data_IF_984347323248
#
_entry.id   IF_984347323248
#
_cell.length_a   1.000
_cell.length_b   1.000
_cell.length_c   1.000
_cell.angle_alpha   90.00
_cell.angle_beta   90.00
_cell.angle_gamma   90.00
#
_symmetry.space_group_name_H-M   'P 1'
#
loop_
_entity.id
_entity.type
_entity.pdbx_description
1 polymer ?
#
# COMPACT_ATOMS: atom_id res chain seq x y z
N UNK A 1 -18.31 37.08 32.79
CA UNK A 1 -17.64 36.02 32.61
C UNK A 1 -17.49 35.75 31.51
N UNK A 2 -16.40 35.46 30.48
CA UNK A 2 -15.60 35.55 29.09
C UNK A 2 -15.47 34.09 28.60
N UNK A 3 -16.51 33.90 27.87
CA UNK A 3 -16.18 32.16 27.25
C UNK A 3 -15.25 33.00 25.85
N UNK A 4 -14.24 31.85 26.09
CA UNK A 4 -13.10 31.91 25.00
C UNK A 4 -13.47 31.57 23.89
N UNK A 5 -13.65 31.92 22.66
CA UNK A 5 -13.83 31.05 21.27
C UNK A 5 -12.84 29.82 21.10
N UNK A 6 -13.33 29.09 21.34
CA UNK A 6 -12.96 27.88 20.39
C UNK A 6 -12.00 28.05 19.67
N UNK A 7 -10.63 27.75 19.76
CA UNK A 7 -9.65 27.55 18.51
C UNK A 7 -9.97 26.60 17.72
N UNK A 8 -10.29 26.50 16.86
CA UNK A 8 -10.75 25.69 15.87
C UNK A 8 -8.58 25.18 15.29
N UNK A 9 -8.40 24.33 15.64
CA UNK A 9 -6.58 24.14 15.41
C UNK A 9 -7.30 23.31 13.31
N UNK A 10 -7.09 24.84 12.85
CA UNK A 10 -6.58 24.49 11.48
C UNK A 10 -5.56 24.06 11.70
N UNK A 11 -5.45 22.14 11.47
CA UNK A 11 -3.97 21.88 11.37
C UNK A 11 -4.04 21.30 9.72
N UNK A 12 -3.71 22.39 9.10
CA UNK A 12 -2.50 22.55 7.96
C UNK A 12 -2.46 20.80 7.67
N UNK A 13 -3.63 20.77 6.11
CA UNK A 13 -3.18 19.93 5.25
C UNK A 13 -1.64 20.30 3.91
N UNK A 14 -0.63 20.90 5.07
CA UNK A 14 0.47 21.25 4.43
C UNK A 14 1.42 20.02 4.63
N UNK A 15 1.44 19.03 5.45
CA UNK A 15 2.32 18.27 5.32
C UNK A 15 2.74 17.27 3.97
N UNK A 16 2.51 18.01 3.36
CA UNK A 16 3.16 17.30 1.67
C UNK A 16 4.23 17.95 1.10
N UNK A 17 4.92 19.08 1.54
CA UNK A 17 6.25 19.12 1.26
C UNK A 17 6.92 20.42 2.35
N UNK A 18 8.06 20.09 3.12
CA UNK A 18 8.71 20.45 3.68
C UNK A 18 9.03 19.58 5.14
N UNK A 19 10.22 18.62 4.92
CA UNK A 19 11.07 18.83 6.13
C UNK A 19 12.20 18.59 5.94
N UNK A 20 12.90 19.77 5.41
CA UNK A 20 14.05 20.05 5.46
C UNK A 20 14.86 19.70 6.78
N UNK A 21 15.32 18.28 6.74
CA UNK A 21 16.35 18.00 8.37
C UNK A 21 17.54 17.67 7.73
N UNK A 22 18.76 17.67 8.20
CA UNK A 22 19.72 16.94 7.47
C UNK A 22 20.42 16.15 7.27
N UNK A 23 19.39 15.01 7.37
CA UNK A 23 19.52 13.52 7.36
C UNK A 23 18.37 12.66 6.20
N UNK A 24 18.39 14.02 5.36
CA UNK A 24 17.64 13.47 4.03
C UNK A 24 18.74 12.78 3.03
N UNK A 25 17.66 11.78 2.45
CA UNK A 25 18.97 10.85 1.56
C UNK A 25 18.83 12.10 0.25
N UNK A 26 19.91 11.80 -0.34
CA UNK A 26 20.72 12.75 -1.51
C UNK A 26 19.25 11.98 -2.60
N UNK A 27 19.20 12.93 -3.55
CA UNK A 27 18.61 12.60 -4.79
C UNK A 27 19.07 11.27 -5.68
N UNK A 28 20.18 11.38 -5.51
CA UNK A 28 21.03 9.95 -6.33
C UNK A 28 20.50 8.87 -5.45
N UNK A 29 20.66 8.29 -3.83
CA UNK A 29 20.33 7.46 -3.46
C UNK A 29 18.36 7.10 -3.07
N UNK A 30 17.63 8.44 -3.44
CA UNK A 30 16.84 8.66 -3.39
C UNK A 30 15.78 7.75 -4.95
N UNK A 31 16.68 7.77 -6.24
CA UNK A 31 16.62 7.35 -6.97
C UNK A 31 16.77 5.99 -7.41
N UNK A 32 18.16 5.54 -6.36
CA UNK A 32 18.42 4.30 -6.36
C UNK A 32 17.28 3.50 -5.15
N UNK A 33 16.70 3.79 -4.48
CA UNK A 33 15.52 3.35 -3.58
C UNK A 33 14.48 3.28 -4.58
N UNK A 34 14.07 4.00 -4.62
CA UNK A 34 12.74 4.50 -6.01
C UNK A 34 12.96 3.51 -7.25
N UNK A 35 14.01 3.59 -7.65
CA UNK A 35 14.01 2.22 -8.71
C UNK A 35 14.19 1.08 -8.72
N UNK A 36 14.89 0.35 -7.34
CA UNK A 36 14.54 -1.16 -6.87
C UNK A 36 13.47 -1.12 -6.35
N UNK A 37 12.27 -0.25 -6.37
CA UNK A 37 11.06 -0.57 -5.77
C UNK A 37 10.19 -0.50 -7.08
N UNK A 38 10.63 -0.18 -8.06
CA UNK A 38 9.76 0.14 -8.82
C UNK A 38 10.09 -1.44 -9.65
N UNK A 39 11.76 -1.56 -9.74
CA UNK A 39 12.17 -3.26 -10.07
C UNK A 39 11.21 -4.16 -9.09
N UNK A 40 11.03 -4.46 -7.82
CA UNK A 40 10.08 -4.69 -7.16
C UNK A 40 8.91 -5.02 -7.76
N UNK A 41 8.36 -4.14 -7.79
CA UNK A 41 7.18 -4.38 -7.87
C UNK A 41 6.55 -4.64 -9.25
N UNK A 42 7.53 -4.21 -10.61
CA UNK A 42 7.49 -4.92 -11.73
C UNK A 42 7.91 -6.36 -11.96
N UNK A 43 9.08 -6.84 -10.79
CA UNK A 43 9.13 -8.46 -10.99
C UNK A 43 7.70 -9.02 -10.35
N UNK A 44 7.25 -8.75 -9.76
CA UNK A 44 6.04 -8.79 -8.87
C UNK A 44 4.76 -8.90 -10.11
N UNK A 45 4.30 -8.18 -10.82
CA UNK A 45 3.66 -8.14 -11.66
C UNK A 45 4.00 -9.25 -12.94
N UNK A 46 5.28 -9.23 -13.35
CA UNK A 46 5.61 -10.20 -14.20
C UNK A 46 5.49 -11.55 -13.39
N UNK A 47 5.72 -11.40 -12.76
CA UNK A 47 5.80 -13.02 -11.74
C UNK A 47 3.75 -13.39 -11.85
N UNK A 48 3.10 -12.33 -11.44
CA UNK A 48 1.39 -12.56 -11.69
C UNK A 48 1.21 -13.00 -12.76
N UNK A 49 1.81 -12.00 -13.74
CA UNK A 49 1.02 -12.63 -15.40
C UNK A 49 1.54 -13.67 -16.01
N UNK A 50 2.77 -14.20 -15.80
CA UNK A 50 3.18 -15.72 -15.67
C UNK A 50 2.27 -16.71 -15.70
N UNK A 51 2.17 -16.16 -14.32
CA UNK A 51 0.90 -17.19 -13.72
C UNK A 51 -0.28 -17.42 -13.91
N UNK A 52 -1.01 -16.02 -14.49
CA UNK A 52 -2.20 -15.84 -15.38
C UNK A 52 -2.07 -16.24 -16.73
N UNK A 53 -1.17 -16.80 -16.95
CA UNK A 53 -0.66 -17.82 -18.58
C UNK A 53 -0.43 -16.21 -19.44
N UNK A 54 -0.01 -15.32 -19.12
CA UNK A 54 0.62 -14.52 -20.07
C UNK A 54 2.06 -14.61 -20.78
N UNK A 55 2.04 -14.28 -21.65
CA UNK A 55 3.71 -14.75 -22.03
C UNK A 55 4.54 -13.40 -21.52
N UNK A 56 5.71 -13.73 -20.95
CA UNK A 56 6.67 -12.73 -20.36
C UNK A 56 7.51 -12.24 -21.42
N UNK A 57 7.52 -12.60 -22.85
CA UNK A 57 8.66 -12.28 -24.11
C UNK A 57 8.09 -10.53 -24.10
N UNK A 58 8.83 -10.30 -24.13
CA UNK A 58 9.44 -8.86 -24.39
C UNK A 58 8.57 -8.08 -25.59
N UNK A 59 8.71 -8.43 -26.79
CA UNK A 59 8.24 -8.51 -28.03
C UNK A 59 6.39 -9.07 -28.10
N UNK A 60 5.75 -9.81 -27.48
CA UNK A 60 4.69 -10.23 -27.36
C UNK A 60 3.91 -9.42 -26.34
N UNK A 61 5.08 -8.60 -25.15
CA UNK A 61 3.82 -7.61 -24.46
C UNK A 61 4.10 -6.08 -25.11
N UNK A 62 4.74 -5.80 -25.71
CA UNK A 62 5.16 -4.48 -26.76
C UNK A 62 4.04 -4.50 -27.65
N UNK A 63 3.80 -5.90 -28.90
CA UNK A 63 3.34 -5.40 -29.51
C UNK A 63 1.40 -5.69 -29.35
N UNK A 64 1.20 -6.27 -28.24
CA UNK A 64 -0.27 -6.20 -27.25
C UNK A 64 -0.33 -4.99 -25.79
N UNK A 65 0.22 -4.14 -25.65
CA UNK A 65 -0.22 -3.54 -24.84
C UNK A 65 -1.78 -2.62 -24.04
N UNK A 66 -2.44 -3.06 -25.46
CA UNK A 66 -3.86 -2.64 -24.83
C UNK A 66 -4.57 -3.90 -24.29
N UNK A 67 -3.78 -5.17 -24.55
CA UNK A 67 -4.03 -6.51 -24.02
C UNK A 67 -3.33 -7.00 -23.24
N UNK A 68 -2.35 -6.16 -22.37
CA UNK A 68 -1.44 -6.40 -21.74
C UNK A 68 -2.48 -6.89 -20.48
N UNK A 69 -1.67 -7.39 -19.34
CA UNK A 69 -1.89 -8.00 -18.03
C UNK A 69 -2.42 -6.60 -17.31
N UNK A 70 -1.52 -6.07 -17.26
CA UNK A 70 -1.31 -4.39 -16.53
C UNK A 70 -2.96 -4.03 -17.00
N UNK A 71 -3.94 -3.81 -17.87
CA UNK A 71 -5.10 -3.47 -18.90
C UNK A 71 -6.21 -4.36 -18.58
N UNK A 72 -6.21 -5.62 -18.76
CA UNK A 72 -7.43 -6.12 -18.60
C UNK A 72 -7.49 -7.29 -16.97
N UNK A 73 -6.45 -6.66 -16.01
CA UNK A 73 -6.79 -8.26 -14.68
C UNK A 73 -6.99 -7.26 -13.77
N UNK A 74 -8.47 -7.80 -13.21
CA UNK A 74 -8.68 -7.42 -11.85
C UNK A 74 -7.92 -7.61 -11.21
N UNK A 75 -6.87 -6.98 -10.28
CA UNK A 75 -6.01 -7.26 -9.37
C UNK A 75 -6.72 -8.23 -8.41
N UNK A 76 -6.90 -9.27 -7.64
CA UNK A 76 -7.60 -9.48 -6.76
C UNK A 76 -6.97 -9.50 -5.27
N UNK A 77 -7.10 -9.85 -4.50
CA UNK A 77 -6.35 -9.69 -2.98
C UNK A 77 -4.99 -10.15 -2.74
N UNK A 78 -4.83 -11.25 -3.54
CA UNK A 78 -3.52 -11.81 -3.40
C UNK A 78 -2.90 -11.28 -4.40
N UNK A 79 -3.06 -10.91 -5.45
CA UNK A 79 -2.10 -10.19 -6.33
C UNK A 79 -1.96 -8.96 -6.12
N UNK A 80 -2.85 -7.94 -5.08
CA UNK A 80 -2.43 -6.50 -4.36
C UNK A 80 -1.52 -6.83 -3.22
N UNK A 81 -1.43 -7.85 -2.44
CA UNK A 81 -0.66 -8.11 -2.03
C UNK A 81 0.64 -8.47 -2.20
N UNK A 82 0.76 -9.58 -2.89
CA UNK A 82 2.05 -9.53 -3.76
C UNK A 82 2.73 -8.77 -4.24
N UNK A 83 2.29 -8.09 -4.88
CA UNK A 83 2.55 -6.30 -5.50
C UNK A 83 3.09 -5.33 -4.06
N UNK A 84 2.31 -5.23 -3.47
CA UNK A 84 2.97 -4.80 -2.44
C UNK A 84 3.96 -5.30 -1.38
N UNK A 85 4.60 -6.44 -1.26
CA UNK A 85 4.92 -7.68 -1.29
C UNK A 85 6.59 -7.19 -1.97
N UNK A 86 6.60 -7.11 -3.23
CA UNK A 86 7.16 -6.78 -4.28
C UNK A 86 8.00 -5.65 -4.03
N UNK A 87 7.30 -4.66 -3.74
CA UNK A 87 7.63 -3.65 -4.24
C UNK A 87 8.10 -3.15 -2.62
N UNK A 88 7.60 -3.43 -1.25
CA UNK A 88 8.66 -3.27 -0.06
C UNK A 88 10.11 -3.94 -0.26
N UNK A 89 10.06 -5.27 -0.32
CA UNK A 89 11.14 -5.83 -0.93
C UNK A 89 12.24 -4.72 -1.91
N UNK A 90 11.72 -4.59 -2.97
CA UNK A 90 12.55 -3.55 -3.76
C UNK A 90 12.96 -2.77 -2.92
N UNK A 91 12.13 -1.68 -2.18
CA UNK A 91 12.39 -0.73 -1.22
C UNK A 91 13.40 -1.02 -0.63
N UNK A 92 13.60 -1.98 0.52
CA UNK A 92 14.30 -2.90 1.45
C UNK A 92 15.87 -2.44 0.95
N UNK A 93 15.63 -3.72 -0.18
CA UNK A 93 17.32 -3.84 -1.00
C UNK A 93 17.74 -2.40 -1.70
N UNK A 94 17.10 -1.33 -2.22
CA UNK A 94 17.67 0.03 -2.77
C UNK A 94 17.99 0.54 -1.30
N UNK A 95 17.40 0.68 -0.16
CA UNK A 95 17.76 1.14 1.13
C UNK A 95 18.89 0.63 1.84
N UNK A 96 19.01 -0.75 1.63
CA UNK A 96 20.37 -1.30 2.11
C UNK A 96 21.95 -1.01 1.56
N UNK A 97 21.86 -0.87 -0.16
CA UNK A 97 22.35 -0.54 -0.95
C UNK A 97 22.78 1.07 -0.80
N UNK A 98 22.17 1.68 -0.40
CA UNK A 98 22.59 3.65 -0.24
C UNK A 98 22.95 3.62 1.20
N UNK A 99 21.89 2.77 2.22
CA UNK A 99 22.89 3.38 3.97
C UNK A 99 23.39 1.84 4.62
N UNK A 100 23.86 2.21 4.90
CA UNK A 100 25.08 0.99 5.51
C UNK A 100 24.64 1.14 7.16
N UNK A 101 23.76 1.87 7.86
CA UNK A 101 24.43 2.09 8.90
C UNK A 101 23.30 1.15 9.37
N UNK A 102 23.39 0.59 10.43
CA UNK A 102 23.02 -1.07 11.20
C UNK A 102 21.87 -0.64 11.57
N UNK A 103 21.25 0.99 12.37
CA UNK A 103 20.96 0.86 13.17
C UNK A 103 19.58 1.44 12.03
N UNK A 104 19.68 2.17 11.22
CA UNK A 104 18.42 2.30 10.00
C UNK A 104 18.47 1.37 9.29
N UNK A 105 19.53 0.12 8.95
CA UNK A 105 18.70 -0.88 8.28
C UNK A 105 17.64 -1.59 9.41
N UNK A 106 18.00 -1.66 10.39
CA UNK A 106 16.83 -2.55 11.71
C UNK A 106 15.89 -1.69 11.57
N UNK A 107 15.69 -0.35 11.19
CA UNK A 107 14.62 0.13 10.85
C UNK A 107 13.43 0.12 9.81
N UNK A 108 13.97 0.09 8.58
CA UNK A 108 13.73 -0.44 7.36
C UNK A 108 12.77 -2.19 7.63
N UNK A 109 13.79 -2.93 8.30
CA UNK A 109 13.43 -4.44 8.40
C UNK A 109 11.70 -4.21 9.11
N UNK A 110 11.56 -3.27 10.45
CA UNK A 110 10.60 -3.27 11.13
C UNK A 110 9.32 -2.75 10.21
N UNK A 111 9.81 -1.08 9.79
CA UNK A 111 8.85 -0.97 8.32
C UNK A 111 8.40 -1.74 7.13
N UNK A 112 9.48 -2.76 6.58
CA UNK A 112 8.93 -3.83 5.83
C UNK A 112 8.05 -4.56 6.56
N UNK A 113 8.16 -4.90 7.64
CA UNK A 113 7.26 -5.81 8.47
C UNK A 113 5.50 -5.26 9.08
N UNK A 114 5.98 -3.92 9.22
CA UNK A 114 4.61 -2.88 9.27
C UNK A 114 3.97 -2.78 8.12
N UNK A 115 4.24 -2.46 6.55
CA UNK A 115 3.39 -1.82 5.90
C UNK A 115 3.33 -3.29 4.86
N UNK A 116 3.60 -4.80 5.25
CA UNK A 116 3.22 -6.01 4.47
C UNK A 116 1.89 -6.15 5.22
N UNK A 117 1.85 -6.00 6.72
CA UNK A 117 0.68 -5.96 7.69
C UNK A 117 -0.55 -5.04 7.26
N UNK A 118 0.21 -3.53 6.93
CA UNK A 118 -0.77 -2.51 6.72
C UNK A 118 -1.65 -2.71 5.36
N UNK A 119 -0.97 -3.52 4.44
CA UNK A 119 -1.56 -4.03 2.98
C UNK A 119 -2.46 -5.00 3.35
N UNK A 120 -1.69 -6.04 3.76
CA UNK A 120 -2.49 -7.63 4.04
C UNK A 120 -3.67 -7.88 5.06
N UNK A 121 -3.92 -7.23 5.83
CA UNK A 121 -4.77 -6.89 6.93
C UNK A 121 -5.87 -6.10 6.54
N UNK A 122 -5.79 -5.28 6.23
CA UNK A 122 -7.71 -4.35 5.54
C UNK A 122 -7.89 -5.00 4.45
N UNK A 123 -6.84 -5.98 3.59
CA UNK A 123 -7.48 -6.84 2.23
C UNK A 123 -8.12 -7.77 2.42
N UNK A 124 -7.86 -8.51 3.46
CA UNK A 124 -8.51 -10.17 3.82
C UNK A 124 -9.48 -9.52 4.83
N UNK A 125 -9.49 -8.48 5.44
CA UNK A 125 -10.34 -7.75 6.57
C UNK A 125 -11.79 -7.90 5.88
N UNK A 126 -11.31 -7.20 4.43
CA UNK A 126 -12.63 -6.51 3.44
C UNK A 126 -13.24 -8.01 2.45
N UNK A 127 -12.19 -8.49 2.33
CA UNK A 127 -12.42 -10.11 1.68
C UNK A 127 -13.84 -10.97 2.71
N UNK A 128 -13.10 -11.04 3.87
CA UNK A 128 -14.10 -11.97 4.96
C UNK A 128 -15.53 -11.07 5.38
N UNK A 129 -15.18 -9.68 5.21
CA UNK A 129 -16.94 -9.17 5.53
C UNK A 129 -17.55 -9.23 4.41
N UNK A 130 -16.89 -8.78 3.14
CA UNK A 130 -17.78 -9.20 1.91
C UNK A 130 -18.43 -10.41 1.51
N UNK A 131 -17.52 -11.53 1.81
CA UNK A 131 -18.26 -13.23 1.60
C UNK A 131 -19.34 -12.66 2.61
N UNK A 132 -19.47 -12.42 3.79
CA UNK A 132 -20.46 -12.17 4.85
C UNK A 132 -21.64 -11.67 4.39
N UNK A 133 -21.53 -10.49 4.07
CA UNK A 133 -22.28 -9.63 3.59
C UNK A 133 -23.06 -9.92 1.94
N UNK A 134 -22.66 -10.81 1.85
CA UNK A 134 -23.08 -11.58 -0.07
C UNK A 134 -24.27 -12.74 0.91
N UNK A 135 -24.58 -13.10 2.28
CA UNK A 135 -25.27 -14.15 2.74
C UNK A 135 -26.74 -12.85 2.58
N UNK A 136 -26.59 -11.67 2.52
CA UNK A 136 -27.65 -10.76 2.70
C UNK A 136 -27.90 -10.10 1.73
N UNK A 137 -27.29 -10.60 0.30
CA UNK A 137 -27.50 -9.68 -1.04
C UNK A 137 -26.40 -8.92 -1.26
N UNK A 138 -26.62 -8.05 -2.55
CA UNK A 138 -25.10 -7.23 -3.45
C UNK A 138 -25.16 -6.31 -2.56
N UNK A 139 -26.11 -5.52 -2.07
CA UNK A 139 -26.21 -4.40 -1.30
C UNK A 139 -25.58 -4.53 0.17
N UNK A 140 -26.22 -5.32 0.99
CA UNK A 140 -25.31 -5.61 2.39
C UNK A 140 -23.62 -6.38 2.16
N UNK A 141 -23.32 -6.55 0.52
CA UNK A 141 -22.21 -7.67 0.44
C UNK A 141 -21.05 -6.01 0.25
N UNK A 142 -21.43 -5.21 -0.36
CA UNK A 142 -21.28 -3.81 -0.57
C UNK A 142 -21.14 -2.73 1.00
N UNK A 143 -21.78 -3.01 1.18
CA UNK A 143 -22.00 -2.11 3.02
C UNK A 143 -20.80 -2.51 3.62
N UNK A 144 -21.49 -3.91 3.85
CA UNK A 144 -19.89 -4.81 4.48
C UNK A 144 -18.49 -4.62 4.23
N UNK A 145 -18.19 -4.78 3.20
CA UNK A 145 -16.94 -4.57 2.26
C UNK A 145 -16.44 -3.08 2.84
N UNK A 146 -17.34 -1.75 2.50
CA UNK A 146 -16.66 -0.51 2.58
C UNK A 146 -16.83 -0.32 4.42
N UNK A 147 -17.69 -1.55 5.11
CA UNK A 147 -17.24 -1.17 6.99
C UNK A 147 -15.70 -1.92 7.17
N UNK A 148 -16.03 -3.14 5.99
CA UNK A 148 -14.54 -4.08 6.24
C UNK A 148 -12.95 -3.33 5.86
N UNK A 149 -13.25 -2.15 5.38
CA UNK A 149 -12.25 -1.02 4.96
C UNK A 149 -11.80 -0.21 6.17
N UNK A 150 -12.41 0.43 6.50
CA UNK A 150 -12.60 0.89 8.24
C UNK A 150 -12.11 0.13 8.85
N UNK A 151 -12.95 -0.99 8.97
CA UNK A 151 -12.19 -1.93 10.72
C UNK A 151 -10.77 -2.26 10.28
N UNK A 152 -10.92 -3.03 9.12
CA UNK A 152 -9.40 -3.64 8.66
C UNK A 152 -8.23 -2.23 8.70
N UNK A 153 -8.25 -1.03 8.04
CA UNK A 153 -7.34 -0.52 8.50
C UNK A 153 -7.16 0.53 9.81
N UNK A 154 -8.11 0.02 10.39
CA UNK A 154 -8.46 0.56 12.28
C UNK A 154 -7.37 -0.85 12.73
N UNK A 155 -7.68 -2.32 12.46
CA UNK A 155 -7.36 -3.33 13.46
C UNK A 155 -6.00 -3.60 13.10
N UNK A 156 -5.31 -2.85 11.44
CA UNK A 156 -4.07 -3.54 11.15
C UNK A 156 -3.15 -2.39 12.12
N UNK A 157 -3.61 -1.16 11.91
CA UNK A 157 -2.60 -0.29 12.87
C UNK A 157 -2.76 -1.17 14.40
N UNK A 158 -3.73 -0.99 14.81
CA UNK A 158 -3.44 -1.96 16.33
C UNK A 158 -2.75 -2.98 16.20
N UNK A 159 -2.76 -4.29 15.42
CA UNK A 159 -1.79 -5.39 15.12
C UNK A 159 -0.88 -5.08 14.58
N UNK A 160 -0.47 -4.24 14.05
CA UNK A 160 1.43 -3.97 13.83
C UNK A 160 1.74 -3.20 14.93
N UNK A 161 1.06 -1.78 15.33
CA UNK A 161 1.78 -1.65 16.27
C UNK A 161 2.13 -2.64 17.46
N UNK A 162 1.07 -3.35 18.08
CA UNK A 162 1.42 -4.75 19.13
C UNK A 162 2.65 -5.38 18.37
N UNK A 163 2.66 -5.61 17.25
CA UNK A 163 3.27 -6.91 16.56
C UNK A 163 4.85 -5.82 16.63
N UNK A 164 5.05 -4.83 16.27
CA UNK A 164 5.92 -4.21 15.84
C UNK A 164 6.61 -3.39 17.95
N UNK A 165 5.84 -3.23 18.63
CA UNK A 165 6.35 -3.35 19.87
C UNK A 165 6.61 -5.07 20.46
N UNK A 166 6.68 -5.98 20.05
CA UNK A 166 6.99 -7.10 20.66
C UNK A 166 7.60 -7.49 19.60
N UNK A 167 8.10 -7.40 18.33
CA UNK A 167 9.33 -7.56 17.60
C UNK A 167 9.99 -6.97 17.98
N UNK A 168 10.24 -5.49 17.92
CA UNK A 168 10.72 -4.51 17.70
C UNK A 168 11.27 -4.04 19.06
N UNK A 169 10.93 -3.84 20.30
CA UNK A 169 10.73 -3.61 21.50
C UNK A 169 10.82 -2.26 21.48
N UNK A 170 9.66 -1.82 20.72
CA UNK A 170 10.56 0.37 20.58
C UNK A 170 8.68 0.71 20.37
N UNK A 171 8.75 2.10 21.60
CA UNK A 171 7.35 1.95 21.58
C UNK A 171 6.49 3.32 20.72
N UNK A 172 7.33 3.44 19.62
CA UNK A 172 6.90 4.62 18.47
C UNK A 172 5.53 3.65 17.96
N UNK A 173 4.60 4.52 18.43
CA UNK A 173 3.72 4.54 18.21
C UNK A 173 3.17 4.78 16.65
N UNK A 174 2.40 3.80 15.52
CA UNK A 174 2.33 4.65 14.27
C UNK A 174 0.60 4.48 14.26
N UNK A 175 -0.12 5.86 13.73
CA UNK A 175 -1.45 6.32 13.82
C UNK A 175 -1.46 6.02 12.10
N UNK A 176 -3.07 6.16 12.08
CA UNK A 176 -3.26 6.09 10.88
C UNK A 176 -2.73 6.99 10.11
N UNK A 177 -2.51 5.95 8.81
CA UNK A 177 -1.90 7.19 7.55
C UNK A 177 -2.95 7.21 6.21
N UNK A 178 -2.86 8.44 5.76
CA UNK A 178 -3.70 8.54 4.56
C UNK A 178 -3.22 7.68 3.42
N UNK A 179 -1.76 7.18 3.31
CA UNK A 179 -1.24 5.96 2.68
C UNK A 179 -2.39 4.82 2.90
N UNK A 180 -2.29 4.39 3.92
CA UNK A 180 -2.53 3.35 4.68
C UNK A 180 -4.52 3.03 3.65
N UNK A 181 -5.04 4.45 3.62
CA UNK A 181 -6.06 4.22 2.82
C UNK A 181 -6.37 4.27 1.41
N UNK A 182 -5.16 4.86 0.70
CA UNK A 182 -5.19 4.90 -0.66
C UNK A 182 -4.20 3.62 -1.43
N UNK A 183 -4.35 2.85 -0.43
CA UNK A 183 -3.85 1.33 -0.92
C UNK A 183 -5.35 0.45 -1.01
N UNK A 184 -6.39 0.82 -0.42
CA UNK A 184 -7.79 0.42 -0.35
C UNK A 184 -8.69 1.17 -1.28
N UNK A 185 -8.02 1.92 -1.97
CA UNK A 185 -9.04 2.73 -3.42
C UNK A 185 -9.86 1.87 -4.31
N UNK A 186 -8.78 1.22 -4.65
CA UNK A 186 -9.09 -0.44 -5.12
C UNK A 186 -10.79 -1.18 -4.67
N UNK A 187 -10.43 -1.25 -3.50
CA UNK A 187 -11.53 -2.14 -3.01
C UNK A 187 -12.57 -1.43 -2.72
N UNK A 188 -12.67 -0.47 -2.21
CA UNK A 188 -13.96 0.76 -2.19
C UNK A 188 -14.08 0.65 -3.48
N UNK A 189 -13.59 0.88 -4.49
CA UNK A 189 -14.41 0.84 -6.45
C UNK A 189 -15.36 -0.27 -6.55
N UNK A 190 -14.37 -1.30 -5.73
CA UNK A 190 -15.36 -2.88 -6.36
C UNK A 190 -16.03 -2.97 -5.10
N UNK A 191 -16.19 -2.59 -3.84
CA UNK A 191 -16.80 -2.04 -3.24
C UNK A 191 -18.26 -1.44 -3.93
N UNK A 192 -17.89 -1.09 -4.85
CA UNK A 192 -18.74 -0.04 -5.53
C UNK A 192 -19.65 -0.29 -6.94
N UNK A 193 -18.46 -1.51 -7.26
CA UNK A 193 -18.82 -2.49 -8.59
C UNK A 193 -20.50 -3.42 -8.47
N UNK A 194 -20.11 -3.67 -6.43
CA UNK A 194 -21.27 -4.53 -6.30
C UNK A 194 -22.83 -4.28 -6.79
N UNK A 195 -22.81 -2.86 -6.89
CA UNK A 195 -24.11 -2.35 -7.27
C UNK A 195 -24.11 -1.49 -8.41
N UNK A 196 -23.11 -1.43 -9.64
CA UNK A 196 -22.79 -0.58 -10.20
C UNK A 196 -22.06 -0.86 -11.19
N UNK A 197 -22.49 -1.63 -12.31
CA UNK A 197 -21.75 -1.79 -13.85
C UNK A 197 -20.78 -1.22 -14.42
N UNK A 198 -20.30 0.13 -13.83
CA UNK A 198 -19.89 0.85 -14.38
C UNK A 198 -18.42 1.07 -15.21
N UNK A 199 -18.24 1.26 -16.11
CA UNK A 199 -16.93 0.84 -16.99
C UNK A 199 -15.63 1.87 -16.59
N UNK A 200 -15.81 2.90 -15.26
CA UNK A 200 -15.03 3.83 -14.84
C UNK A 200 -14.50 2.59 -13.69
N UNK A 201 -14.85 1.37 -13.01
CA UNK A 201 -14.54 0.90 -12.05
C UNK A 201 -13.30 0.23 -12.50
N UNK A 202 -12.88 -0.03 -13.67
CA UNK A 202 -12.22 -0.94 -14.35
C UNK A 202 -10.72 0.00 -14.61
N UNK A 203 -10.87 1.10 -14.30
CA UNK A 203 -9.48 1.99 -14.64
C UNK A 203 -8.71 2.22 -13.65
N UNK A 204 -9.64 2.24 -12.50
CA UNK A 204 -8.52 2.48 -11.28
C UNK A 204 -7.40 0.92 -10.43
N UNK A 205 -8.30 -0.07 -10.81
CA UNK A 205 -7.11 -1.27 -10.72
C UNK A 205 -5.92 -0.88 -11.68
N UNK A 206 -5.71 0.06 -12.66
CA UNK A 206 -4.45 0.58 -13.25
C UNK A 206 -3.40 1.48 -11.84
N UNK A 207 -3.76 2.41 -11.19
CA UNK A 207 -3.16 2.57 -10.60
C UNK A 207 -2.64 1.85 -9.60
N UNK A 208 -3.26 0.64 -8.88
CA UNK A 208 -2.90 -0.21 -7.78
C UNK A 208 -1.16 -0.54 -7.80
N UNK A 209 -0.49 -0.71 -8.58
CA UNK A 209 1.06 -1.21 -9.17
C UNK A 209 1.75 0.61 -8.42
N UNK A 210 1.69 1.42 -9.29
CA UNK A 210 1.90 2.43 -8.51
C UNK A 210 1.22 3.15 -6.72
N UNK A 211 0.37 2.86 -7.02
CA UNK A 211 0.11 3.26 -5.11
C UNK A 211 0.76 2.26 -4.32
N UNK A 212 0.93 1.47 -4.63
CA UNK A 212 1.75 -0.31 -3.89
C UNK A 212 3.34 0.28 -4.03
N UNK A 213 4.08 1.41 -5.31
CA UNK A 213 5.00 1.98 -4.84
C UNK A 213 5.58 2.72 -3.58
N UNK A 214 4.41 3.50 -3.32
CA UNK A 214 4.42 4.15 -2.00
C UNK A 214 5.06 3.61 -0.95
N UNK A 215 4.39 2.71 -0.19
CA UNK A 215 4.67 1.77 1.31
C UNK A 215 6.21 1.28 1.10
N UNK A 216 7.05 0.82 -0.63
CA UNK A 216 8.10 0.34 -0.83
C UNK A 216 8.95 1.13 -0.63
N UNK A 217 8.87 2.68 -0.78
CA UNK A 217 9.53 3.92 -0.79
C UNK A 217 10.03 4.46 0.66
N UNK A 218 8.71 4.28 1.06
CA UNK A 218 8.43 4.47 2.33
C UNK A 218 9.42 3.36 3.09
N UNK A 219 9.32 2.14 3.32
CA UNK A 219 10.40 1.46 3.71
C UNK A 219 11.83 1.77 3.28
N UNK A 220 12.39 1.52 1.83
CA UNK A 220 13.58 2.28 1.77
C UNK A 220 14.09 3.29 2.12
N UNK A 221 13.16 4.51 2.52
CA UNK A 221 13.55 5.61 3.18
C UNK A 221 14.11 6.03 4.98
N UNK A 222 13.37 4.63 4.99
CA UNK A 222 13.02 4.77 6.49
C UNK A 222 14.42 4.60 7.57
N UNK A 223 14.57 5.74 8.18
CA UNK A 223 16.07 6.09 9.13
C UNK A 223 15.20 6.10 10.75
N UNK A 224 16.43 5.74 11.70
CA UNK A 224 16.19 5.91 13.04
C UNK A 224 15.66 7.39 13.16
N UNK A 225 14.54 7.89 14.23
CA UNK A 225 14.28 8.80 14.42
C UNK A 225 14.82 9.09 16.03
#
# INVERSE_FOLDING_TARGET
MNISPISQNKQNFQHLGKSHGENSYSKKERAVITGMTVLGTAASCALLAKKSGYSLNPAKMLKNIKKSFLANVKFHDKEVITIGAGSCIGGLAGGYMVDKNPENRKAKRRETVMQLGNISIPIITVETFAKFGKKFGKLAQAASAIAGIFTGVYVANILMNKLGNLLFRNKNERGVKATDFSAHVDDMVVAASYISDNKYVHSIARIVPLALMIPGYEVGTKKVH
#
